data_IF_445820150612
#
_entry.id   IF_445820150612
#
_cell.length_a   1.000
_cell.length_b   1.000
_cell.length_c   1.000
_cell.angle_alpha   90.00
_cell.angle_beta   90.00
_cell.angle_gamma   90.00
#
_symmetry.space_group_name_H-M   'P 1'
#
loop_
_entity.id
_entity.type
_entity.pdbx_description
1 polymer ?
#
# COMPACT_ATOMS: atom_id res chain seq x y z
N UNK A 1 -17.23 11.96 -3.39
CA UNK A 1 -17.58 12.90 -2.04
C UNK A 1 -17.24 11.91 -1.44
N UNK A 2 -16.57 12.81 -0.49
CA UNK A 2 -16.66 11.73 1.02
C UNK A 2 -17.51 11.90 1.40
N UNK A 3 -18.19 10.50 2.02
CA UNK A 3 -19.30 10.38 2.65
C UNK A 3 -19.27 9.63 4.34
N UNK A 4 -17.81 9.37 4.69
CA UNK A 4 -17.65 8.88 5.78
C UNK A 4 -16.37 9.03 6.19
N UNK A 5 -15.96 9.23 7.43
CA UNK A 5 -14.66 9.19 7.60
C UNK A 5 -14.47 8.57 9.54
N UNK A 6 -13.43 7.44 9.33
CA UNK A 6 -13.37 6.39 10.52
C UNK A 6 -12.05 6.41 10.82
N UNK A 7 -11.91 6.76 12.41
CA UNK A 7 -10.06 6.32 12.32
C UNK A 7 -10.21 5.15 13.51
N UNK A 8 -10.05 4.17 13.76
CA UNK A 8 -9.80 3.54 14.37
C UNK A 8 -8.25 2.50 15.23
N UNK A 9 -8.43 2.34 15.75
CA UNK A 9 -7.53 1.69 16.88
C UNK A 9 -7.66 0.39 17.42
N UNK A 10 -6.34 -0.78 17.10
CA UNK A 10 -6.44 -1.98 17.81
C UNK A 10 -8.12 -2.21 17.12
N UNK A 11 -8.76 -2.42 16.54
CA UNK A 11 -10.07 -2.90 15.57
C UNK A 11 -10.65 -2.32 16.63
N UNK A 12 -11.10 -1.28 17.39
CA UNK A 12 -11.92 -0.16 17.88
C UNK A 12 -12.20 1.36 17.50
N UNK A 13 -13.29 1.32 16.97
CA UNK A 13 -13.45 2.87 16.37
C UNK A 13 -12.97 3.62 17.20
N UNK A 14 -12.05 4.92 16.89
CA UNK A 14 -11.73 6.03 18.18
C UNK A 14 -12.86 7.53 17.73
N UNK A 15 -13.37 7.61 16.16
CA UNK A 15 -14.08 8.38 16.09
C UNK A 15 -14.83 7.93 14.71
N UNK A 16 -15.91 8.09 14.19
CA UNK A 16 -16.47 8.16 13.23
C UNK A 16 -17.63 9.53 13.06
N UNK A 17 -17.47 9.38 11.78
CA UNK A 17 -18.43 10.78 11.60
C UNK A 17 -18.74 10.59 9.69
N UNK A 18 -20.08 10.98 9.69
CA UNK A 18 -20.88 10.34 8.70
C UNK A 18 -21.42 12.05 7.89
N UNK A 19 -21.39 12.22 6.33
CA UNK A 19 -21.16 13.66 5.95
C UNK A 19 -22.33 13.42 4.99
N UNK A 20 -23.22 12.51 4.48
CA UNK A 20 -24.08 11.72 3.54
C UNK A 20 -25.70 11.90 4.07
N UNK A 21 -26.57 12.75 3.81
CA UNK A 21 -27.97 12.01 4.48
C UNK A 21 -28.67 11.39 3.66
N UNK A 22 -28.10 10.18 2.83
CA UNK A 22 -28.10 9.29 2.34
C UNK A 22 -27.24 8.06 3.20
N UNK A 23 -27.85 6.45 3.17
CA UNK A 23 -27.34 5.40 3.92
C UNK A 23 -25.73 5.36 4.54
N UNK A 24 -26.00 5.56 6.17
CA UNK A 24 -24.88 5.41 6.80
C UNK A 24 -24.38 4.21 6.56
N UNK A 25 -23.25 4.09 5.49
CA UNK A 25 -22.62 2.96 5.24
C UNK A 25 -22.07 2.45 6.64
N UNK A 26 -21.07 3.66 7.02
CA UNK A 26 -20.06 3.31 8.48
C UNK A 26 -20.47 3.98 9.89
N UNK A 27 -21.84 4.44 9.78
CA UNK A 27 -21.81 5.09 10.78
C UNK A 27 -23.18 4.36 11.96
N UNK A 28 -23.35 3.19 11.52
CA UNK A 28 -24.18 2.69 12.48
C UNK A 28 -22.92 1.79 13.63
N UNK A 29 -23.33 1.51 15.11
CA UNK A 29 -22.73 0.74 15.80
C UNK A 29 -21.65 -0.45 15.23
N UNK A 30 -23.16 -1.44 14.87
CA UNK A 30 -22.85 -2.53 14.34
C UNK A 30 -22.38 -3.08 13.22
N UNK A 31 -22.19 -1.81 12.09
CA UNK A 31 -21.53 -1.90 10.74
C UNK A 31 -19.71 -1.12 11.13
N UNK A 32 -19.63 -0.54 12.08
CA UNK A 32 -18.70 -0.30 13.01
C UNK A 32 -17.86 -1.05 13.12
N UNK A 33 -18.16 -2.34 14.09
CA UNK A 33 -17.99 -3.29 14.77
C UNK A 33 -17.78 -4.55 13.53
N UNK A 34 -17.98 -4.63 12.39
CA UNK A 34 -17.70 -5.33 11.17
C UNK A 34 -16.75 -4.81 10.54
N UNK A 35 -16.67 -3.44 10.13
CA UNK A 35 -15.75 -2.71 9.77
C UNK A 35 -14.43 -2.94 10.35
N UNK A 36 -14.58 -2.86 11.72
CA UNK A 36 -12.91 -3.29 12.01
C UNK A 36 -12.35 -4.14 12.65
N UNK A 37 -13.54 -5.16 12.39
CA UNK A 37 -13.18 -6.54 12.13
C UNK A 37 -12.81 -7.11 11.16
N UNK A 38 -12.96 -6.26 10.09
CA UNK A 38 -12.42 -6.55 8.38
C UNK A 38 -10.89 -5.86 8.10
N UNK A 39 -11.05 -4.65 8.75
CA UNK A 39 -9.61 -4.27 8.25
C UNK A 39 -8.71 -4.74 9.19
N UNK A 40 -9.15 -5.12 10.59
CA UNK A 40 -7.84 -5.94 11.86
C UNK A 40 -7.63 -7.23 10.98
N UNK A 41 -8.33 -7.81 9.92
CA UNK A 41 -8.39 -9.18 9.26
C UNK A 41 -7.12 -8.81 7.79
N UNK A 42 -7.73 -7.79 7.20
CA UNK A 42 -6.67 -7.54 6.00
C UNK A 42 -5.55 -6.92 6.70
N UNK A 43 -5.59 -5.91 8.08
CA UNK A 43 -4.42 -5.48 8.30
C UNK A 43 -3.30 -7.14 8.50
N UNK A 44 -3.94 -7.71 9.32
CA UNK A 44 -3.30 -9.02 9.62
C UNK A 44 -3.19 -9.78 8.12
N UNK A 45 -3.40 -9.75 7.51
CA UNK A 45 -3.25 -10.27 5.94
C UNK A 45 -2.00 -9.74 5.33
N UNK A 46 -2.38 -8.53 5.08
CA UNK A 46 -1.82 -7.72 4.64
C UNK A 46 0.06 -7.75 5.21
N UNK A 47 0.13 -7.46 6.04
CA UNK A 47 1.62 -7.81 7.21
C UNK A 47 1.82 -9.69 7.03
N UNK A 48 1.67 -10.45 6.07
CA UNK A 48 2.04 -11.70 6.14
C UNK A 48 2.40 -11.93 4.74
N UNK A 49 2.31 -10.37 3.99
CA UNK A 49 2.81 -10.70 2.27
C UNK A 49 3.66 -8.98 2.31
N UNK A 50 4.90 -9.71 2.17
CA UNK A 50 6.01 -8.64 2.60
C UNK A 50 6.12 -7.39 1.14
N UNK A 51 5.20 -7.98 -0.04
CA UNK A 51 5.37 -7.66 -1.49
C UNK A 51 4.41 -7.54 -1.90
N UNK A 52 2.70 -7.64 -0.96
CA UNK A 52 1.46 -7.05 -2.00
C UNK A 52 1.46 -5.39 -2.42
N UNK A 53 2.57 -4.68 -1.68
CA UNK A 53 1.99 -3.33 -1.97
C UNK A 53 1.65 -2.87 -1.01
N UNK A 54 1.04 -1.40 -0.94
CA UNK A 54 -0.44 -1.11 0.04
C UNK A 54 -1.46 -1.07 -0.79
N UNK A 55 -2.40 -1.99 -0.16
CA UNK A 55 -4.01 -1.78 -0.12
C UNK A 55 -3.92 -0.14 0.33
N UNK A 56 -4.67 0.51 -0.70
CA UNK A 56 -4.63 1.90 -0.65
C UNK A 56 -6.30 2.30 -0.69
N UNK A 57 -7.11 1.46 -1.67
CA UNK A 57 -8.21 1.80 -2.38
C UNK A 57 -9.10 0.07 -2.57
N UNK A 58 -10.50 0.07 -1.79
CA UNK A 58 -11.31 -0.90 -2.25
C UNK A 58 -12.48 -0.42 -2.65
N UNK A 59 -13.08 -0.89 -3.98
CA UNK A 59 -13.98 -0.99 -5.00
C UNK A 59 -15.25 -1.48 -4.24
N UNK A 60 -16.29 -1.30 -3.75
CA UNK A 60 -17.41 -1.70 -3.40
C UNK A 60 -18.20 -2.56 -4.51
N UNK A 61 -18.37 -3.93 -4.37
CA UNK A 61 -18.72 -4.04 -5.85
C UNK A 61 -20.17 -3.82 -6.11
N UNK A 62 -21.16 -3.26 -5.83
CA UNK A 62 -22.54 -2.93 -5.85
C UNK A 62 -22.40 -1.56 -5.57
N UNK A 63 -21.86 -0.89 -6.11
CA UNK A 63 -21.75 0.82 -5.82
C UNK A 63 -20.77 1.51 -6.39
N UNK A 64 -21.50 2.86 -6.22
CA UNK A 64 -20.27 3.74 -6.72
C UNK A 64 -19.16 4.33 -5.71
N UNK A 65 -19.60 3.70 -4.75
CA UNK A 65 -18.72 3.49 -3.33
C UNK A 65 -17.71 3.13 -3.20
N UNK A 66 -16.18 3.97 -3.20
CA UNK A 66 -14.84 3.15 -2.97
C UNK A 66 -14.48 3.74 -1.13
N UNK A 67 -13.96 2.92 -1.35
CA UNK A 67 -13.38 2.89 0.52
C UNK A 67 -11.54 2.69 -0.03
N UNK A 68 -10.80 4.40 0.88
CA UNK A 68 -9.50 4.62 1.12
C UNK A 68 -9.25 4.60 2.29
N UNK A 69 -8.21 3.89 2.57
CA UNK A 69 -7.55 3.48 3.70
C UNK A 69 -5.93 4.27 4.31
N UNK A 70 -5.46 4.53 5.36
CA UNK A 70 -4.22 4.91 5.36
C UNK A 70 -3.58 4.38 6.69
N UNK A 71 -2.86 3.73 6.82
CA UNK A 71 -2.66 2.81 8.00
C UNK A 71 -1.00 4.13 8.39
N UNK A 72 -1.29 4.06 9.74
CA UNK A 72 -0.09 5.06 10.50
C UNK A 72 1.14 4.64 10.54
N UNK A 73 1.91 4.78 10.29
CA UNK A 73 3.24 4.07 10.74
C UNK A 73 3.91 4.21 12.20
N UNK A 74 3.79 5.23 12.82
CA UNK A 74 4.20 5.61 14.26
C UNK A 74 2.91 4.62 15.10
N UNK A 75 2.00 4.49 14.93
CA UNK A 75 1.14 3.75 16.00
C UNK A 75 0.46 2.70 15.07
N UNK A 76 0.93 1.47 15.97
CA UNK A 76 0.59 0.13 15.33
C UNK A 76 -0.92 0.21 15.72
N UNK A 77 -1.17 -0.42 14.44
CA UNK A 77 -2.84 -0.80 14.35
C UNK A 77 -4.01 0.73 13.92
N UNK A 78 -3.29 2.03 14.09
CA UNK A 78 -4.07 2.77 14.00
C UNK A 78 -4.27 3.02 12.42
N UNK A 79 -5.73 3.13 12.22
CA UNK A 79 -5.98 3.17 10.52
C UNK A 79 -6.95 4.64 9.78
N UNK A 80 -6.77 5.22 9.51
CA UNK A 80 -7.64 6.28 9.17
C UNK A 80 -8.87 5.87 7.93
N UNK A 81 -9.70 5.69 7.63
CA UNK A 81 -10.59 5.50 6.71
C UNK A 81 -11.50 6.33 5.82
N UNK A 82 -12.07 6.27 4.90
CA UNK A 82 -12.89 6.99 4.37
C UNK A 82 -13.69 6.59 3.08
N UNK A 83 -14.94 6.29 2.89
CA UNK A 83 -16.18 6.39 2.13
C UNK A 83 -16.06 7.52 1.44
N UNK A 84 -16.13 7.37 -0.09
CA UNK A 84 -16.50 8.52 -0.88
C UNK A 84 -17.00 7.64 -2.83
N UNK A 85 -17.74 8.52 -2.82
CA UNK A 85 -18.10 8.06 -4.13
C UNK A 85 -17.58 8.94 -5.48
N UNK A 86 -17.47 8.31 -6.58
CA UNK A 86 -16.74 8.90 -8.04
C UNK A 86 -16.59 10.23 -8.14
N UNK A 87 -17.29 10.95 -7.32
CA UNK A 87 -17.08 12.41 -7.90
C UNK A 87 -15.63 12.96 -7.39
N UNK A 88 -15.12 12.12 -6.12
CA UNK A 88 -14.02 12.19 -5.51
C UNK A 88 -12.95 11.41 -6.36
N UNK A 89 -11.74 11.87 -6.06
CA UNK A 89 -10.84 10.76 -6.96
C UNK A 89 -9.55 10.43 -5.43
N UNK A 90 -9.74 9.03 -5.56
CA UNK A 90 -8.72 8.19 -4.80
C UNK A 90 -7.74 8.62 -4.23
N UNK A 91 -6.54 9.30 -5.42
CA UNK A 91 -5.33 10.51 -4.71
C UNK A 91 -5.67 11.33 -3.72
N UNK A 92 -6.69 12.08 -4.08
CA UNK A 92 -7.02 13.24 -3.19
C UNK A 92 -7.55 13.08 -1.95
N UNK A 93 -8.52 11.86 -2.16
CA UNK A 93 -8.91 11.06 -0.80
C UNK A 93 -7.86 10.64 -0.12
N UNK A 94 -6.42 10.11 -0.40
CA UNK A 94 -5.23 9.41 0.73
C UNK A 94 -4.58 10.80 0.82
N UNK A 95 -4.51 11.64 -0.20
CA UNK A 95 -4.11 13.21 0.55
C UNK A 95 -4.75 13.87 1.84
N UNK A 96 -6.31 13.75 2.01
CA UNK A 96 -6.94 14.72 3.08
C UNK A 96 -6.60 13.67 3.99
N UNK A 97 -7.13 11.86 4.55
CA UNK A 97 -6.58 11.37 4.88
C UNK A 97 -5.12 11.38 5.33
N UNK A 98 -3.59 11.47 5.23
CA UNK A 98 -2.61 12.53 5.27
C UNK A 98 -2.99 13.52 6.49
N UNK A 99 -3.08 14.40 5.71
CA UNK A 99 -3.58 16.01 6.34
C UNK A 99 -4.14 15.24 7.66
N UNK A 100 -5.74 14.73 7.29
CA UNK A 100 -6.16 14.22 8.75
C UNK A 100 -5.59 13.61 9.89
N UNK A 101 -4.50 12.57 9.30
CA UNK A 101 -3.43 11.45 10.53
C UNK A 101 -2.35 12.48 11.17
N UNK A 102 -1.92 13.81 10.17
CA UNK A 102 -0.81 14.58 10.86
C UNK A 102 -1.39 15.53 11.67
N UNK A 103 -2.68 15.96 11.74
CA UNK A 103 -3.29 17.01 12.04
C UNK A 103 -3.93 16.25 13.50
N UNK A 104 -4.43 15.37 13.60
CA UNK A 104 -4.93 14.07 14.43
C UNK A 104 -3.71 13.69 15.76
N UNK A 105 -2.71 13.33 15.13
CA UNK A 105 -1.19 13.44 15.35
C UNK A 105 -0.76 14.59 16.48
N UNK A 106 -0.91 15.52 15.72
CA UNK A 106 -0.46 16.79 16.93
C UNK A 106 -1.06 17.35 17.57
N UNK A 107 -2.75 17.09 17.93
CA UNK A 107 -3.55 17.11 18.42
C UNK A 107 -3.92 16.03 19.91
N UNK A 108 -3.47 14.83 19.37
CA UNK A 108 -3.29 14.09 20.17
C UNK A 108 -2.25 13.63 20.18
N UNK A 109 -1.47 13.26 21.39
CA UNK A 109 -0.44 12.79 21.25
C UNK A 109 -0.27 10.87 21.24
N UNK A 110 0.84 10.55 20.86
CA UNK A 110 1.18 8.91 20.37
C UNK A 110 0.65 8.13 22.20
N UNK A 111 0.80 8.63 23.66
CA UNK A 111 0.32 8.10 24.60
C UNK A 111 -1.08 8.25 25.43
N UNK A 112 -1.51 9.62 24.50
CA UNK A 112 -3.35 9.65 24.63
C UNK A 112 -3.75 8.63 23.83
N UNK A 113 -3.56 8.01 22.88
CA UNK A 113 -4.24 7.35 21.65
C UNK A 113 -3.74 5.78 22.10
N UNK A 114 -2.39 5.72 22.70
CA UNK A 114 -2.15 3.96 22.98
C UNK A 114 -2.47 3.92 24.07
N UNK A 115 -2.85 4.58 25.28
CA UNK A 115 -3.39 4.39 26.60
C UNK A 115 -4.90 4.59 26.68
N UNK A 116 -5.04 4.71 25.69
CA UNK A 116 -6.92 4.91 25.58
C UNK A 116 -7.96 3.97 26.10
N UNK A 117 -9.11 4.04 26.83
CA UNK A 117 -9.18 3.63 27.81
C UNK A 117 -10.90 3.36 27.11
N UNK A 118 -11.10 3.56 25.98
CA UNK A 118 -12.77 2.99 25.25
C UNK A 118 -13.62 4.62 25.81
N UNK A 119 -12.95 5.60 26.29
CA UNK A 119 -13.97 6.83 26.59
C UNK A 119 -14.09 6.91 25.50
N UNK A 120 -15.55 6.89 24.70
CA UNK A 120 -15.81 7.46 23.46
C UNK A 120 -16.27 9.19 23.16
N UNK A 121 -15.89 10.12 24.09
CA UNK A 121 -15.86 11.38 23.87
C UNK A 121 -14.66 12.21 23.95
N UNK A 122 -13.56 11.20 24.28
CA UNK A 122 -12.30 11.44 24.07
C UNK A 122 -11.35 12.35 23.21
N UNK A 123 -12.18 11.80 22.12
CA UNK A 123 -11.46 12.49 20.29
C UNK A 123 -12.61 13.47 20.01
N UNK A 124 -13.97 13.26 20.35
CA UNK A 124 -15.04 14.03 20.08
C UNK A 124 -14.37 15.39 19.05
N UNK A 125 -13.95 16.32 19.63
CA UNK A 125 -13.63 17.51 19.38
C UNK A 125 -12.73 17.92 18.19
N UNK A 126 -12.44 16.43 17.73
CA UNK A 126 -11.82 16.15 16.69
C UNK A 126 -12.74 16.37 15.27
N UNK A 127 -14.21 16.13 16.12
CA UNK A 127 -15.09 15.79 14.49
C UNK A 127 -15.45 17.38 13.84
N UNK A 128 -15.33 18.23 14.56
CA UNK A 128 -15.45 19.73 13.61
C UNK A 128 -14.43 20.18 12.91
N UNK A 129 -12.60 19.77 13.23
CA UNK A 129 -11.71 19.78 12.52
C UNK A 129 -11.99 18.69 10.62
N UNK A 130 -12.58 17.85 10.89
CA UNK A 130 -12.64 16.70 10.15
C UNK A 130 -13.99 17.42 9.07
N UNK A 131 -14.61 17.82 9.49
CA UNK A 131 -15.54 18.32 9.06
C UNK A 131 -14.89 20.07 8.14
N UNK A 132 -14.32 20.52 8.65
CA UNK A 132 -13.23 21.62 7.44
C UNK A 132 -12.44 20.76 6.81
N UNK A 133 -11.96 20.08 6.48
CA UNK A 133 -11.13 18.88 5.54
C UNK A 133 -12.30 18.28 4.90
N UNK A 134 -12.95 17.82 5.17
CA UNK A 134 -14.30 17.69 3.84
C UNK A 134 -14.88 18.50 3.44
N UNK A 135 -15.41 19.92 3.77
CA UNK A 135 -15.66 21.12 3.44
C UNK A 135 -14.21 21.92 2.56
N UNK A 136 -13.50 21.65 2.83
CA UNK A 136 -12.31 22.17 1.79
C UNK A 136 -12.21 21.53 0.29
N UNK A 137 -12.19 19.68 0.72
CA UNK A 137 -12.03 19.13 -0.63
C UNK A 137 -13.65 19.43 -1.57
N UNK A 138 -14.65 19.79 -0.95
CA UNK A 138 -15.69 20.54 -1.99
C UNK A 138 -15.06 21.17 -3.06
N UNK A 139 -15.01 22.48 -2.22
CA UNK A 139 -14.40 23.76 -2.54
C UNK A 139 -12.75 23.33 -3.29
N UNK A 140 -11.74 22.55 -3.25
CA UNK A 140 -10.68 22.28 -4.29
C UNK A 140 -11.15 21.18 -5.21
N UNK A 141 -12.56 20.47 -5.17
CA UNK A 141 -13.28 19.84 -6.28
C UNK A 141 -13.93 20.82 -7.55
N UNK A 142 -13.86 22.50 -6.90
CA UNK A 142 -14.24 23.24 -7.80
C UNK A 142 -13.82 24.26 -8.39
N UNK A 143 -12.73 24.06 -7.41
CA UNK A 143 -11.12 25.08 -7.89
C UNK A 143 -9.75 24.14 -8.51
N UNK A 144 -10.20 24.23 -9.99
CA UNK A 144 -9.34 23.09 -10.95
C UNK A 144 -7.96 23.33 -10.14
N UNK A 145 -7.90 21.88 -9.58
CA UNK A 145 -6.50 21.10 -9.09
C UNK A 145 -5.46 21.63 -10.31
N UNK A 146 -5.91 21.37 -11.58
CA UNK A 146 -4.47 21.90 -12.50
C UNK A 146 -4.27 23.50 -12.12
N UNK A 147 -4.68 24.59 -12.14
CA UNK A 147 -4.42 25.67 -11.74
C UNK A 147 -3.09 25.83 -10.52
N UNK A 148 -3.19 25.15 -9.53
CA UNK A 148 -2.61 24.58 -8.63
C UNK A 148 -1.16 23.74 -8.95
N UNK A 149 -1.11 22.99 -9.62
CA UNK A 149 -0.20 22.28 -10.19
C UNK A 149 0.72 22.97 -11.00
N UNK A 150 0.02 23.65 -11.87
CA UNK A 150 0.75 24.58 -12.98
C UNK A 150 1.45 26.02 -12.21
N UNK A 151 0.60 26.14 -10.89
CA UNK A 151 1.25 27.09 -10.50
C UNK A 151 2.45 26.88 -9.78
N UNK A 152 2.21 25.75 -9.23
CA UNK A 152 3.39 24.93 -8.52
C UNK A 152 4.39 24.65 -9.23
N UNK A 153 4.40 24.17 -10.47
CA UNK A 153 5.40 23.88 -11.61
C UNK A 153 6.11 25.13 -11.92
N UNK A 154 5.56 26.57 -12.34
CA UNK A 154 5.91 27.29 -12.62
C UNK A 154 6.56 28.26 -11.19
N UNK A 155 6.50 28.09 -10.26
CA UNK A 155 7.02 28.80 -8.87
C UNK A 155 8.42 28.10 -8.75
N UNK A 156 8.43 26.81 -9.05
CA UNK A 156 9.78 25.87 -9.13
C UNK A 156 10.59 26.21 -10.62
N UNK A 157 9.99 26.42 -11.50
CA UNK A 157 10.53 26.86 -12.85
C UNK A 157 11.45 28.27 -12.22
N UNK A 158 10.32 29.27 -11.83
CA UNK A 158 11.17 30.59 -11.50
C UNK A 158 12.19 30.52 -10.48
N UNK A 159 12.19 29.23 -9.67
CA UNK A 159 13.36 29.49 -8.80
C UNK A 159 14.54 29.10 -9.28
N UNK A 160 14.41 27.77 -10.34
CA UNK A 160 15.72 27.23 -11.09
C UNK A 160 16.08 28.87 -11.72
N UNK A 161 15.06 29.30 -12.62
CA UNK A 161 15.91 30.77 -13.63
C UNK A 161 16.36 31.37 -12.46
N UNK A 162 15.80 31.93 -11.55
CA UNK A 162 16.70 32.84 -10.66
C UNK A 162 18.08 32.33 -9.92
N UNK A 163 18.36 31.09 -9.82
CA UNK A 163 19.80 30.48 -9.37
C UNK A 163 20.68 30.42 -10.78
N UNK A 164 20.47 30.89 -11.47
CA UNK A 164 21.64 30.87 -13.07
C UNK A 164 21.93 32.57 -13.66
N UNK A 165 22.93 33.00 -12.41
CA UNK A 165 23.56 33.94 -13.52
C UNK A 165 25.01 33.56 -12.85
N UNK A 166 25.65 32.95 -14.22
CA UNK A 166 27.10 33.05 -14.61
C UNK A 166 28.33 32.42 -14.15
N UNK A 167 28.61 31.20 -14.65
CA UNK A 167 30.16 31.60 -14.89
C UNK A 167 30.38 30.04 -16.46
N UNK A 168 30.18 31.16 -17.25
CA UNK A 168 30.74 29.94 -18.57
C UNK A 168 32.08 29.59 -18.25
N UNK A 169 32.49 28.30 -18.60
CA UNK A 169 33.73 27.92 -18.76
C UNK A 169 33.66 26.57 -19.95
N UNK A 170 34.70 26.98 -21.33
CA UNK A 170 34.25 25.83 -22.47
C UNK A 170 34.96 24.60 -21.71
N UNK A 171 34.28 23.59 -22.23
CA UNK A 171 35.18 22.47 -22.84
C UNK A 171 34.52 21.32 -23.58
N UNK A 172 34.44 21.01 -24.45
CA UNK A 172 33.99 20.18 -25.48
C UNK A 172 33.78 18.94 -25.11
N UNK A 173 32.57 18.25 -26.11
CA UNK A 173 31.88 17.03 -25.16
C UNK A 173 32.75 15.57 -25.97
N UNK A 174 33.28 15.39 -25.00
CA UNK A 174 33.97 14.12 -25.66
C UNK A 174 33.05 12.68 -25.53
N UNK A 175 32.84 12.09 -26.37
CA UNK A 175 31.82 10.75 -26.45
C UNK A 175 32.26 9.99 -25.45
N UNK A 176 31.69 9.64 -24.52
CA UNK A 176 32.58 8.63 -23.47
C UNK A 176 31.47 7.76 -24.00
N UNK A 177 31.69 7.19 -24.97
CA UNK A 177 31.28 5.33 -25.22
C UNK A 177 31.33 4.57 -23.97
N UNK A 178 29.99 4.48 -22.57
CA UNK A 178 30.03 3.49 -22.27
C UNK A 178 30.08 2.21 -22.25
N UNK A 179 31.50 2.06 -22.13
CA UNK A 179 31.48 0.46 -22.45
C UNK A 179 30.71 -0.24 -21.74
N UNK A 180 30.37 -1.81 -22.08
CA UNK A 180 29.36 -2.78 -21.50
C UNK A 180 29.18 -2.83 -20.31
N UNK A 181 28.83 -2.20 -19.36
CA UNK A 181 28.52 -3.13 -18.03
C UNK A 181 28.37 -4.38 -17.92
N UNK A 182 29.05 -5.52 -17.93
CA UNK A 182 28.54 -7.16 -17.86
C UNK A 182 27.82 -7.04 -16.57
N UNK A 183 26.87 -7.52 -17.09
CA UNK A 183 25.46 -7.88 -16.25
C UNK A 183 26.29 -9.03 -15.22
N UNK A 184 26.07 -8.32 -14.40
CA UNK A 184 26.10 -9.01 -12.93
C UNK A 184 24.63 -9.70 -12.71
N UNK A 185 25.37 -11.34 -13.41
CA UNK A 185 23.96 -12.18 -13.01
C UNK A 185 23.46 -11.84 -11.34
N UNK A 186 21.95 -12.08 -11.08
CA UNK A 186 21.67 -11.70 -10.21
C UNK A 186 21.58 -13.17 -9.03
N UNK A 187 22.00 -13.30 -7.70
CA UNK A 187 22.49 -14.12 -6.80
C UNK A 187 21.61 -15.29 -6.86
N UNK A 188 20.26 -15.29 -7.05
CA UNK A 188 19.67 -16.13 -7.20
C UNK A 188 19.56 -17.23 -8.36
N UNK A 189 20.32 -16.79 -9.70
CA UNK A 189 20.31 -17.39 -10.69
C UNK A 189 20.86 -19.44 -10.36
N UNK A 190 21.50 -19.05 -9.56
CA UNK A 190 22.28 -20.61 -9.02
C UNK A 190 22.02 -20.84 -8.17
N UNK A 191 20.73 -21.01 -6.90
CA UNK A 191 19.98 -21.16 -5.89
C UNK A 191 19.36 -22.67 -6.94
N UNK A 192 19.46 -23.74 -5.95
CA UNK A 192 19.35 -25.17 -5.86
C UNK A 192 18.49 -26.05 -5.08
N UNK A 193 16.48 -25.85 -6.24
CA UNK A 193 15.85 -26.13 -4.42
C UNK A 193 15.91 -27.71 -4.21
N UNK A 194 15.75 -27.87 -3.09
CA UNK A 194 15.88 -29.35 -2.12
C UNK A 194 14.32 -29.58 -1.81
N UNK A 195 14.03 -30.77 -1.96
CA UNK A 195 12.78 -31.44 -1.45
C UNK A 195 12.99 -31.02 0.35
N UNK A 196 12.10 -31.03 1.00
CA UNK A 196 11.76 -31.10 2.31
C UNK A 196 10.94 -31.89 2.80
N UNK A 197 10.90 -33.20 2.77
CA UNK A 197 9.96 -34.06 2.61
C UNK A 197 9.24 -34.26 4.02
N UNK A 198 8.18 -33.50 4.51
CA UNK A 198 7.27 -34.15 5.66
C UNK A 198 6.56 -34.78 4.98
N UNK A 199 6.54 -36.16 5.57
CA UNK A 199 5.59 -37.41 5.67
C UNK A 199 3.69 -37.19 5.53
N UNK A 200 3.73 -35.69 5.50
CA UNK A 200 2.07 -35.51 6.12
C UNK A 200 1.62 -34.43 4.71
N UNK A 201 1.93 -34.09 4.04
CA UNK A 201 1.21 -33.08 2.87
C UNK A 201 1.37 -33.12 1.77
N UNK A 202 1.15 -33.13 0.57
CA UNK A 202 1.32 -33.12 -0.41
C UNK A 202 1.02 -31.76 -1.28
N UNK A 203 2.34 -31.00 -1.23
CA UNK A 203 2.30 -29.60 -1.77
C UNK A 203 1.38 -29.24 -2.84
N UNK A 204 1.33 -30.58 -3.98
CA UNK A 204 0.47 -30.00 -5.29
C UNK A 204 -0.48 -29.41 -4.83
N UNK A 205 -1.35 -29.97 -3.52
CA UNK A 205 -2.81 -29.32 -3.18
C UNK A 205 -2.96 -28.24 -3.17
N UNK A 206 -1.33 -27.42 -2.58
CA UNK A 206 -1.68 -25.63 -2.61
C UNK A 206 -0.84 -25.23 -3.62
N UNK A 207 -0.59 -25.98 -5.34
CA UNK A 207 0.16 -25.02 -6.08
C UNK A 207 -1.28 -25.21 -7.21
N UNK A 208 -2.46 -24.08 -7.45
CA UNK A 208 -2.69 -24.08 -8.40
C UNK A 208 -2.76 -23.23 -9.51
N UNK A 209 -1.72 -22.82 -9.86
CA UNK A 209 -0.81 -22.48 -11.18
C UNK A 209 -0.34 -23.48 -11.66
N UNK A 210 -0.62 -23.91 -13.29
CA UNK A 210 -0.19 -24.62 -13.84
C UNK A 210 1.56 -24.54 -13.79
N UNK A 211 2.28 -23.56 -14.16
CA UNK A 211 3.37 -23.20 -14.43
C UNK A 211 3.79 -23.29 -12.73
N UNK A 212 3.68 -23.53 -11.88
CA UNK A 212 3.92 -23.61 -10.53
C UNK A 212 4.26 -25.26 -10.14
N UNK A 213 2.66 -25.90 -10.51
CA UNK A 213 2.86 -27.11 -10.59
C UNK A 213 4.25 -27.95 -11.18
N UNK A 214 4.09 -27.86 -12.78
CA UNK A 214 5.66 -27.92 -13.20
C UNK A 214 6.73 -27.41 -12.82
N UNK A 215 7.20 -26.34 -12.30
CA UNK A 215 8.50 -26.00 -11.54
C UNK A 215 8.54 -26.64 -10.35
N UNK A 216 7.47 -26.99 -9.83
CA UNK A 216 7.33 -27.77 -8.39
C UNK A 216 8.28 -30.11 -9.05
N UNK A 217 7.16 -30.05 -9.98
CA UNK A 217 7.67 -31.20 -10.50
C UNK A 217 9.32 -31.23 -10.97
N UNK A 218 9.97 -30.40 -11.45
CA UNK A 218 11.33 -30.07 -11.91
C UNK A 218 12.26 -29.80 -10.38
N UNK A 219 11.73 -29.92 -9.69
CA UNK A 219 12.58 -29.54 -8.12
C UNK A 219 13.34 -30.87 -7.68
N UNK A 220 14.75 -31.46 -8.33
CA UNK A 220 15.03 -32.82 -7.82
C UNK A 220 16.51 -32.68 -6.86
N UNK A 221 16.58 -31.26 -6.48
CA UNK A 221 17.69 -30.66 -5.97
C UNK A 221 19.16 -30.93 -6.24
N UNK A 222 18.96 -31.06 -7.65
CA UNK A 222 20.54 -30.96 -8.69
C UNK A 222 20.03 -29.62 -9.52
N UNK A 223 19.21 -29.61 -9.79
CA UNK A 223 19.17 -28.28 -11.14
C UNK A 223 18.67 -26.90 -10.77
N UNK A 224 19.81 -26.15 -10.84
CA UNK A 224 19.49 -24.36 -10.64
C UNK A 224 17.87 -23.57 -10.98
N UNK A 225 18.14 -22.69 -10.57
CA UNK A 225 16.97 -21.75 -11.49
C UNK A 225 17.13 -21.79 -12.68
N UNK A 226 18.33 -20.86 -13.15
CA UNK A 226 18.39 -21.04 -14.33
C UNK A 226 18.24 -22.10 -15.48
N UNK A 227 18.62 -23.60 -15.04
CA UNK A 227 18.51 -25.02 -15.31
C UNK A 227 17.59 -24.85 -15.98
N UNK A 228 16.08 -24.71 -14.64
CA UNK A 228 14.74 -25.09 -14.56
C UNK A 228 14.01 -24.24 -15.03
N UNK A 229 14.69 -22.53 -15.49
CA UNK A 229 14.03 -21.77 -16.47
C UNK A 229 14.25 -22.12 -17.93
N UNK A 230 15.28 -22.84 -18.03
CA UNK A 230 15.34 -23.20 -19.67
C UNK A 230 14.83 -24.48 -19.92
N UNK A 231 14.31 -25.18 -19.45
CA UNK A 231 13.58 -26.47 -19.34
C UNK A 231 12.28 -25.98 -19.47
N UNK A 232 11.88 -25.22 -18.72
CA UNK A 232 10.13 -24.78 -18.65
C UNK A 232 10.01 -23.64 -19.64
N UNK A 233 10.87 -22.68 -20.39
CA UNK A 233 10.82 -21.72 -21.68
C UNK A 233 10.20 -20.29 -20.53
N UNK A 234 10.65 -20.66 -19.03
CA UNK A 234 10.04 -19.96 -18.04
C UNK A 234 11.18 -18.67 -18.00
N UNK A 235 10.86 -17.45 -17.14
CA UNK A 235 12.14 -16.53 -16.73
C UNK A 235 12.41 -16.80 -15.22
N UNK A 236 13.84 -16.86 -14.84
CA UNK A 236 14.85 -17.50 -14.09
C UNK A 236 14.22 -16.89 -12.45
N UNK A 237 13.19 -15.43 -13.00
CA UNK A 237 12.77 -14.51 -11.84
C UNK A 237 11.43 -15.76 -11.26
N UNK A 238 10.72 -15.78 -12.22
CA UNK A 238 9.26 -16.41 -11.91
C UNK A 238 9.68 -17.82 -10.99
N UNK A 239 10.48 -18.60 -11.54
CA UNK A 239 10.66 -19.85 -11.20
C UNK A 239 11.45 -19.72 -9.95
N UNK A 240 12.44 -18.01 -9.26
CA UNK A 240 12.89 -17.92 -7.67
C UNK A 240 11.35 -17.80 -6.96
N UNK A 241 10.35 -16.96 -7.94
CA UNK A 241 9.64 -16.48 -6.73
C UNK A 241 8.84 -17.73 -6.28
N UNK A 242 8.37 -18.72 -7.13
CA UNK A 242 7.42 -19.82 -6.79
C UNK A 242 8.46 -20.75 -6.26
N UNK A 243 9.76 -21.09 -5.98
CA UNK A 243 10.66 -21.82 -5.31
C UNK A 243 10.76 -21.00 -3.73
N UNK A 244 11.10 -19.57 -3.70
CA UNK A 244 10.49 -18.68 -2.50
C UNK A 244 9.39 -18.90 -1.45
N UNK A 245 8.12 -19.12 -2.20
CA UNK A 245 7.15 -19.37 -1.15
C UNK A 245 6.42 -21.25 -0.93
N UNK A 246 7.77 -21.79 -2.24
CA UNK A 246 7.96 -23.25 -1.40
C UNK A 246 8.77 -23.22 -0.54
N UNK A 247 9.70 -22.59 -0.34
CA UNK A 247 10.57 -22.78 1.06
C UNK A 247 9.53 -21.79 2.54
N UNK A 248 9.33 -20.95 2.06
CA UNK A 248 8.19 -19.74 2.97
C UNK A 248 7.28 -21.43 3.57
N UNK A 249 6.37 -21.74 2.65
CA UNK A 249 5.69 -22.89 3.19
C UNK A 249 6.17 -24.28 3.87
N UNK A 250 7.96 -24.37 3.82
CA UNK A 250 8.50 -25.59 4.55
C UNK A 250 8.45 -26.60 3.27
N UNK A 251 8.12 -26.40 1.99
CA UNK A 251 8.18 -27.56 1.51
C UNK A 251 9.39 -27.65 0.53
N UNK A 252 10.06 -26.75 0.40
CA UNK A 252 11.56 -27.31 -0.04
C UNK A 252 12.76 -26.21 0.98
N UNK A 253 13.92 -26.21 0.69
CA UNK A 253 15.02 -25.04 1.11
C UNK A 253 16.14 -25.36 0.30
N UNK A 254 16.68 -23.91 0.18
CA UNK A 254 18.60 -23.95 0.10
C UNK A 254 19.19 -24.83 0.14
N UNK A 255 19.99 -25.03 -0.92
CA UNK A 255 21.42 -26.34 -0.37
C UNK A 255 22.53 -24.94 -1.04
#
# INVERSE_FOLDING_TARGET
MIRDIVIIKDGIPLLSKNFSNSEKLFSKTDDLIMISGFFSALNSFSDQFDNLGSISELKLSNSDSKLSFLRDQSIPNLVYLASFDEKSKGVNVQRYLRKISNTFLKKYNIDQITKWSGRTDTFKSFEEIIEQFVDDEKLESEVKFKEKVVMLFNNVKEKIEDDNVISESENSPDLIIEEDKEEKVPEFYNFVPVFKLTKSTNPKYYLTGEISQKIYNYIDGKKSIIQIAKELDATPKNVYNICKNLIKLGFIWEK
#
